data_IF_457201941874
#
_entry.id   IF_457201941874
#
_cell.length_a   1.000
_cell.length_b   1.000
_cell.length_c   1.000
_cell.angle_alpha   90.00
_cell.angle_beta   90.00
_cell.angle_gamma   90.00
#
_symmetry.space_group_name_H-M   'P 1'
#
loop_
_entity.id
_entity.type
_entity.pdbx_description
1 polymer ?
#
# COMPACT_ATOMS: atom_id res chain seq x y z
N UNK A 1 10.43 5.31 22.10
CA UNK A 1 9.79 5.71 21.19
C UNK A 1 8.76 4.33 20.62
N UNK A 2 8.35 5.28 19.94
CA UNK A 2 7.09 4.81 19.16
C UNK A 2 7.05 4.25 17.70
N UNK A 3 6.61 3.14 17.86
CA UNK A 3 6.98 2.46 16.11
C UNK A 3 5.70 2.75 15.58
N UNK A 4 5.22 3.61 14.47
CA UNK A 4 4.39 3.60 13.82
C UNK A 4 3.49 2.39 12.51
N UNK A 5 4.79 1.58 12.59
CA UNK A 5 4.42 0.47 11.52
C UNK A 5 2.90 0.13 11.39
N UNK A 6 2.85 -0.52 12.78
CA UNK A 6 1.17 -0.94 12.45
C UNK A 6 0.30 -0.06 12.29
N UNK A 7 0.24 0.88 12.82
CA UNK A 7 -1.03 1.91 12.44
C UNK A 7 -0.64 2.77 11.49
N UNK A 8 0.58 3.02 10.78
CA UNK A 8 0.72 3.13 9.50
C UNK A 8 -0.20 1.98 8.10
N UNK A 9 -0.06 0.88 8.76
CA UNK A 9 -0.86 -0.15 7.94
C UNK A 9 -2.13 -0.56 7.98
N UNK A 10 -2.87 -0.04 9.23
CA UNK A 10 -4.38 -0.02 9.43
C UNK A 10 -4.49 1.10 8.59
N UNK A 11 -4.20 2.52 8.56
CA UNK A 11 -4.42 3.48 7.61
C UNK A 11 -4.42 4.00 6.54
N UNK A 12 -3.22 2.70 5.81
CA UNK A 12 -3.10 2.30 4.43
C UNK A 12 -4.36 1.42 3.74
N UNK A 13 -4.91 0.60 4.29
CA UNK A 13 -5.53 -0.39 4.32
C UNK A 13 -7.42 0.10 4.62
N UNK A 14 -7.32 0.82 5.02
CA UNK A 14 -8.86 1.98 5.43
C UNK A 14 -8.57 2.65 4.07
N UNK A 15 -7.65 3.30 4.14
CA UNK A 15 -7.75 4.34 2.21
C UNK A 15 -7.40 3.69 1.63
N UNK A 16 -7.10 2.66 0.99
CA UNK A 16 -7.27 1.83 -0.03
C UNK A 16 -8.29 1.26 -0.65
N UNK A 17 -8.83 0.48 0.28
CA UNK A 17 -10.33 0.03 0.42
C UNK A 17 -11.02 1.35 -0.02
N UNK A 18 -11.20 2.61 1.00
CA UNK A 18 -12.33 3.16 0.56
C UNK A 18 -11.80 4.15 -0.47
N UNK A 19 -10.81 3.85 -1.15
CA UNK A 19 -10.91 4.59 -2.73
C UNK A 19 -11.52 3.89 -3.72
N UNK A 20 -11.66 2.57 -3.61
CA UNK A 20 -13.04 1.93 -4.69
C UNK A 20 -12.12 1.47 -5.79
N UNK A 21 -10.78 1.03 -5.64
CA UNK A 21 -10.16 0.96 -7.21
C UNK A 21 -10.64 -0.04 -7.97
N UNK A 22 -10.58 -0.69 -9.16
CA UNK A 22 -10.74 -1.99 -9.63
C UNK A 22 -10.76 -3.30 -8.67
N UNK A 23 -9.58 -2.98 -8.04
CA UNK A 23 -9.77 -4.02 -7.09
C UNK A 23 -10.52 -4.51 -5.62
N UNK A 24 -11.63 -3.42 -5.45
CA UNK A 24 -12.44 -3.73 -4.60
C UNK A 24 -11.84 -3.29 -3.55
N UNK A 25 -12.57 -3.72 -2.35
CA UNK A 25 -12.21 -4.26 -1.36
C UNK A 25 -11.21 -5.88 -1.03
N UNK A 26 -10.69 -5.94 -1.88
CA UNK A 26 -9.81 -6.75 -1.86
C UNK A 26 -8.15 -6.25 -1.69
N UNK A 27 -8.01 -5.48 -0.71
CA UNK A 27 -6.48 -5.21 -0.56
C UNK A 27 -6.29 -6.03 1.56
N UNK A 28 -4.98 -6.16 1.19
CA UNK A 28 -4.43 -8.13 2.23
C UNK A 28 -3.18 -7.54 2.60
N UNK A 29 -3.03 -7.32 3.75
CA UNK A 29 -1.23 -7.59 4.45
C UNK A 29 -1.36 -9.51 3.95
N UNK A 30 -1.88 -10.80 4.45
CA UNK A 30 -2.05 -11.88 4.18
C UNK A 30 -3.11 -12.41 2.94
N UNK A 31 -2.50 -12.20 1.85
CA UNK A 31 -3.32 -12.89 0.60
C UNK A 31 -4.12 -14.26 1.41
N UNK A 32 -5.55 -14.42 0.96
CA UNK A 32 -6.04 -15.59 1.01
C UNK A 32 -5.76 -16.04 -0.39
N UNK A 33 -6.30 -17.51 -0.43
CA UNK A 33 -6.45 -18.35 -1.04
C UNK A 33 -7.41 -18.15 -2.53
N UNK A 34 -7.11 -17.88 -3.75
CA UNK A 34 -8.20 -18.06 -5.03
C UNK A 34 -9.34 -17.60 -4.47
N UNK A 35 -9.60 -19.05 -3.99
CA UNK A 35 -11.14 -19.76 -3.92
C UNK A 35 -11.46 -18.69 -2.52
N UNK A 36 -11.29 -18.29 -1.74
CA UNK A 36 -11.14 -17.14 -0.28
C UNK A 36 -11.51 -15.97 -0.89
N UNK A 37 -10.76 -15.63 -1.91
CA UNK A 37 -11.20 -14.50 -2.36
C UNK A 37 -12.30 -14.33 -3.03
N UNK A 38 -12.31 -15.02 -3.87
CA UNK A 38 -13.57 -15.47 -4.66
C UNK A 38 -14.83 -15.82 -3.77
N UNK A 39 -14.99 -16.32 -3.15
CA UNK A 39 -16.10 -16.59 -1.59
C UNK A 39 -16.32 -15.30 -1.07
N UNK A 40 -15.42 -14.81 -0.76
CA UNK A 40 -15.37 -13.33 0.42
C UNK A 40 -16.06 -12.20 -0.52
N UNK A 41 -15.32 -11.98 -2.08
CA UNK A 41 -15.73 -10.31 -2.78
C UNK A 41 -16.27 -10.76 -3.97
N UNK A 42 -16.83 -12.10 -4.31
CA UNK A 42 -17.11 -12.37 -5.60
C UNK A 42 -16.22 -12.61 -6.95
N UNK A 43 -15.24 -12.37 -6.60
CA UNK A 43 -13.93 -12.36 -7.80
C UNK A 43 -12.75 -12.31 -6.62
N UNK A 44 -11.68 -12.95 -7.63
CA UNK A 44 -10.37 -12.97 -6.86
C UNK A 44 -9.42 -11.99 -7.53
N UNK A 45 -9.38 -11.64 -8.90
CA UNK A 45 -8.66 -10.70 -9.16
C UNK A 45 -9.24 -9.49 -9.66
N UNK A 46 -8.78 -8.34 -9.68
CA UNK A 46 -7.56 -7.95 -8.94
C UNK A 46 -7.32 -7.64 -8.25
N UNK A 47 -6.45 -7.52 -7.21
CA UNK A 47 -6.40 -7.38 -5.86
C UNK A 47 -5.07 -6.89 -5.48
N UNK A 48 -4.67 -5.89 -4.20
CA UNK A 48 -3.99 -5.06 -3.40
C UNK A 48 -3.44 -6.11 -2.63
N UNK A 49 -1.97 -6.32 -2.24
CA UNK A 49 -1.51 -6.43 -1.49
C UNK A 49 -0.24 -5.50 -0.85
N UNK A 50 -0.18 -5.75 0.81
CA UNK A 50 0.92 -4.73 1.55
C UNK A 50 1.90 -5.45 1.50
N UNK A 51 3.00 -5.15 0.79
CA UNK A 51 4.28 -5.81 0.85
C UNK A 51 4.74 -6.00 2.37
N UNK A 52 6.40 -6.29 2.93
CA UNK A 52 7.61 -6.43 3.81
C UNK A 52 7.49 -4.58 3.92
N UNK A 53 7.64 -4.55 5.02
CA UNK A 53 7.85 -2.91 5.47
C UNK A 53 9.22 -2.70 6.05
N UNK A 54 9.86 -1.60 5.75
CA UNK A 54 10.95 -1.55 6.65
C UNK A 54 10.93 0.17 7.82
N UNK A 55 11.22 0.15 8.83
CA UNK A 55 10.56 1.17 9.67
C UNK A 55 12.40 1.94 9.82
N UNK A 56 12.37 2.64 9.71
CA UNK A 56 14.25 3.61 10.18
C UNK A 56 13.77 4.47 11.20
N UNK A 57 14.51 4.41 11.82
CA UNK A 57 14.61 6.05 13.13
C UNK A 57 15.15 6.93 12.80
N UNK A 58 14.60 8.16 12.63
CA UNK A 58 15.47 9.25 12.42
C UNK A 58 15.53 9.98 13.97
N UNK A 59 16.56 9.33 14.70
CA UNK A 59 16.57 9.92 15.78
C UNK A 59 18.43 11.33 15.80
N UNK A 60 17.00 12.39 15.80
CA UNK A 60 17.73 13.81 15.86
C UNK A 60 17.56 14.11 17.40
N UNK A 61 18.57 15.21 17.92
CA UNK A 61 18.17 15.81 19.55
C UNK A 61 16.71 16.70 19.37
N UNK A 62 15.82 16.09 20.44
CA UNK A 62 14.72 16.49 20.48
C UNK A 62 13.73 15.99 19.37
N UNK A 63 13.53 15.21 18.63
CA UNK A 63 12.83 15.09 17.38
C UNK A 63 12.69 13.18 17.77
N UNK A 64 11.99 12.57 17.73
CA UNK A 64 11.58 11.24 17.75
C UNK A 64 10.40 10.92 16.15
N UNK A 65 11.43 11.00 15.35
CA UNK A 65 10.67 10.64 14.20
C UNK A 65 10.87 9.66 13.02
N UNK A 66 9.99 8.73 12.53
CA UNK A 66 10.79 7.65 11.74
C UNK A 66 10.32 7.70 10.15
N UNK A 67 10.91 6.98 9.29
CA UNK A 67 10.99 6.86 8.24
C UNK A 67 10.40 4.99 7.78
N UNK A 68 8.88 4.55 7.23
CA UNK A 68 8.33 3.70 7.21
C UNK A 68 8.70 3.44 5.84
N UNK A 69 9.24 2.78 5.16
CA UNK A 69 8.90 1.78 4.04
C UNK A 69 7.76 0.81 3.73
N UNK A 70 7.34 1.25 2.93
CA UNK A 70 6.23 -0.30 2.54
C UNK A 70 6.21 -0.26 0.96
N UNK A 71 5.92 -1.43 0.49
CA UNK A 71 5.75 -1.57 -1.02
C UNK A 71 3.42 -2.09 -0.88
N UNK A 72 3.14 -0.94 -1.90
CA UNK A 72 1.57 -1.48 -2.31
C UNK A 72 1.69 -1.98 -3.26
N UNK A 73 1.13 -3.42 -3.46
CA UNK A 73 1.46 -4.32 -4.79
C UNK A 73 -0.34 -4.35 -5.83
N UNK A 74 -0.36 -4.24 -6.83
CA UNK A 74 -0.78 -4.65 -7.62
C UNK A 74 -1.49 -5.65 -8.17
N UNK A 75 -2.22 -6.87 -8.24
CA UNK A 75 -1.78 -7.92 -9.06
C UNK A 75 -2.98 -7.99 -9.81
N UNK A 76 -2.83 -8.12 -11.07
CA UNK A 76 -3.87 -8.34 -11.92
C UNK A 76 -3.63 -9.86 -13.22
N UNK A 77 -4.83 -10.43 -13.70
CA UNK A 77 -4.94 -11.19 -14.67
C UNK A 77 -5.62 -11.13 -16.16
N UNK A 78 -5.42 -9.55 -15.88
CA UNK A 78 -6.41 -8.89 -17.10
C UNK A 78 -5.29 -8.98 -18.28
N UNK A 79 -5.49 -9.07 -19.45
CA UNK A 79 -4.96 -8.95 -20.74
C UNK A 79 -3.62 -7.64 -20.60
N UNK A 80 -2.73 -7.77 -20.56
CA UNK A 80 -1.40 -6.70 -20.42
C UNK A 80 -1.47 -5.91 -19.17
N UNK A 81 -0.98 -5.03 -19.25
CA UNK A 81 -0.43 -4.01 -18.31
C UNK A 81 -1.94 -3.11 -17.56
N UNK A 82 -3.06 -2.37 -18.86
CA UNK A 82 -3.24 -1.34 -18.28
C UNK A 82 -3.88 -1.19 -17.34
N UNK A 83 -4.82 -3.02 -17.04
CA UNK A 83 -5.64 -2.63 -15.72
C UNK A 83 -4.76 -2.11 -14.37
N UNK A 84 -3.66 -3.14 -13.87
CA UNK A 84 -2.69 -2.54 -12.95
C UNK A 84 -1.97 -1.14 -13.14
N UNK A 85 -1.54 -0.54 -14.28
CA UNK A 85 -1.75 1.02 -14.81
C UNK A 85 -2.59 1.35 -14.25
N UNK A 86 -3.75 1.71 -14.66
CA UNK A 86 -5.44 2.10 -13.47
C UNK A 86 -5.08 2.36 -12.15
N UNK A 87 -4.96 1.15 -11.93
CA UNK A 87 -5.50 1.02 -10.01
C UNK A 87 -4.05 1.68 -9.91
N UNK A 88 -2.98 1.56 -9.85
CA UNK A 88 -1.92 1.88 -9.60
C UNK A 88 -1.96 3.77 -9.46
N UNK A 89 -2.24 4.39 -10.51
CA UNK A 89 -2.65 5.53 -10.72
C UNK A 89 -3.20 5.93 -10.05
N UNK A 90 -4.32 5.59 -9.47
CA UNK A 90 -5.28 5.85 -8.61
C UNK A 90 -4.39 5.55 -6.96
N UNK A 91 -4.07 4.69 -7.08
CA UNK A 91 -3.27 4.61 -5.85
C UNK A 91 -2.36 5.30 -5.39
N UNK A 92 -1.54 5.99 -6.44
CA UNK A 92 -0.87 7.36 -6.14
C UNK A 92 -1.35 8.53 -6.17
N UNK A 93 -2.53 8.81 -6.99
CA UNK A 93 -3.17 9.86 -6.82
C UNK A 93 -3.81 10.10 -5.46
N UNK A 94 -4.20 9.15 -4.71
CA UNK A 94 -4.65 9.33 -3.34
C UNK A 94 -3.84 9.15 -2.28
N UNK A 95 -2.55 8.70 -2.24
CA UNK A 95 -1.26 8.41 -1.22
C UNK A 95 -0.58 9.56 -1.72
N UNK A 96 -0.01 10.13 -2.67
CA UNK A 96 1.45 10.80 -3.12
C UNK A 96 1.36 12.45 -2.74
N UNK A 97 2.00 12.81 -1.16
CA UNK A 97 1.74 13.70 -0.78
C UNK A 97 0.73 14.22 -0.27
N UNK A 98 -0.20 13.61 0.07
CA UNK A 98 -1.65 13.16 0.76
C UNK A 98 -1.36 13.17 2.04
N UNK A 99 -2.87 13.52 2.98
CA UNK A 99 -3.08 13.89 3.95
C UNK A 99 -3.24 12.16 4.69
N UNK A 100 -2.81 11.54 5.69
CA UNK A 100 -3.29 10.06 6.29
C UNK A 100 -3.12 10.50 7.58
N UNK A 101 -4.53 10.08 7.94
CA UNK A 101 -4.73 9.95 9.73
C UNK A 101 -3.76 8.77 10.42
N UNK A 102 -3.14 8.98 11.19
CA UNK A 102 -2.06 7.95 11.39
C UNK A 102 -2.58 7.66 12.97
N UNK A 103 -3.06 6.21 13.84
CA UNK A 103 -3.44 6.68 15.09
C UNK A 103 -2.10 6.97 16.16
N UNK A 104 -2.26 7.67 16.90
CA UNK A 104 -1.40 8.00 17.67
C UNK A 104 0.41 8.85 17.22
N UNK A 105 0.15 9.56 15.60
CA UNK A 105 1.60 9.97 15.04
C UNK A 105 0.56 10.49 13.87
N UNK A 106 1.97 12.00 13.55
CA UNK A 106 1.88 12.71 13.01
C UNK A 106 2.35 12.59 11.78
N UNK A 107 1.25 12.72 10.67
CA UNK A 107 2.32 12.49 9.24
C UNK A 107 2.85 13.53 8.69
N UNK A 108 4.08 13.74 8.83
CA UNK A 108 5.61 14.93 8.10
C UNK A 108 5.29 15.09 6.38
N UNK A 109 5.11 13.37 5.83
CA UNK A 109 5.41 13.09 4.83
C UNK A 109 5.05 11.80 3.95
N UNK A 110 4.19 11.73 3.00
CA UNK A 110 3.66 10.62 2.18
C UNK A 110 4.31 10.79 0.76
N UNK A 111 5.25 9.73 0.62
CA UNK A 111 5.73 10.17 -0.94
C UNK A 111 5.54 8.30 -1.40
N UNK A 112 4.99 8.46 -3.01
CA UNK A 112 5.47 6.93 -3.77
C UNK A 112 6.73 7.60 -4.69
N UNK A 113 7.32 6.69 -4.12
CA UNK A 113 8.92 6.95 -4.73
C UNK A 113 8.75 6.72 -5.94
N UNK A 114 8.53 5.49 -6.07
CA UNK A 114 8.67 4.50 -7.28
C UNK A 114 7.75 3.59 -7.60
N UNK A 115 7.12 3.64 -8.98
CA UNK A 115 6.27 2.13 -9.40
C UNK A 115 6.75 1.74 -10.76
N UNK A 116 6.83 0.56 -10.51
CA UNK A 116 7.71 -0.73 -11.22
C UNK A 116 6.64 -1.65 -11.63
N UNK A 117 6.33 -1.89 -13.16
CA UNK A 117 5.68 -3.14 -13.72
C UNK A 117 6.61 -4.09 -14.09
N UNK A 118 6.13 -5.24 -13.65
CA UNK A 118 6.31 -5.85 -14.27
C UNK A 118 5.26 -7.74 -14.44
N UNK A 119 5.85 -8.53 -15.05
CA UNK A 119 4.94 -9.63 -15.30
C UNK A 119 5.82 -10.95 -14.42
N UNK A 120 4.44 -11.74 -13.94
CA UNK A 120 4.83 -12.96 -12.97
C UNK A 120 5.44 -13.83 -14.32
N UNK A 121 6.58 -14.84 -13.88
CA UNK A 121 6.93 -16.28 -14.26
C UNK A 121 5.69 -16.74 -14.66
N UNK A 122 4.56 -17.20 -14.35
CA UNK A 122 3.16 -17.70 -14.89
C UNK A 122 2.55 -17.09 -16.58
N UNK A 123 3.33 -16.01 -17.33
CA UNK A 123 2.65 -15.46 -17.89
C UNK A 123 1.70 -14.45 -18.04
N UNK A 124 0.81 -14.78 -16.99
CA UNK A 124 -0.59 -14.66 -17.15
C UNK A 124 -0.70 -13.21 -16.23
N UNK A 125 0.09 -13.17 -15.02
CA UNK A 125 -0.32 -12.26 -13.88
C UNK A 125 0.64 -11.40 -14.04
N UNK A 126 0.35 -10.16 -13.76
CA UNK A 126 1.22 -8.76 -13.76
C UNK A 126 0.79 -7.91 -12.63
N UNK A 127 2.29 -7.44 -12.30
CA UNK A 127 2.25 -6.53 -11.36
C UNK A 127 2.60 -5.36 -11.00
N UNK A 128 1.91 -4.10 -10.03
CA UNK A 128 2.98 -3.10 -10.32
C UNK A 128 3.18 -3.10 -8.79
N UNK A 129 4.65 -2.65 -8.57
CA UNK A 129 4.96 -2.47 -7.40
C UNK A 129 4.84 -0.98 -6.94
N UNK A 130 4.28 -0.10 -5.62
CA UNK A 130 4.58 0.86 -5.62
C UNK A 130 5.24 1.17 -4.10
N UNK A 131 6.62 1.76 -4.49
CA UNK A 131 7.54 1.85 -3.24
C UNK A 131 6.77 3.44 -2.29
N UNK A 132 6.25 2.89 -1.13
CA UNK A 132 6.01 4.27 -0.27
C UNK A 132 6.56 4.30 0.60
N UNK A 133 6.67 5.84 0.85
CA UNK A 133 7.97 6.38 1.96
C UNK A 133 6.64 6.95 2.93
N UNK A 134 6.58 6.73 4.28
CA UNK A 134 5.76 7.37 5.27
C UNK A 134 6.47 8.45 6.10
N UNK A 135 6.31 9.19 6.41
CA UNK A 135 7.91 9.76 7.18
C UNK A 135 6.65 10.49 8.56
N UNK A 136 6.91 10.11 9.67
CA UNK A 136 5.86 10.06 10.94
C UNK A 136 6.61 10.86 12.17
N UNK A 137 6.26 11.11 12.98
CA UNK A 137 6.40 11.95 14.29
C UNK A 137 5.36 11.33 15.48
N UNK A 138 5.40 10.85 16.63
CA UNK A 138 4.64 10.80 17.58
C UNK A 138 3.87 11.80 17.56
N UNK A 139 1.99 11.77 17.99
CA UNK A 139 1.56 13.32 18.81
C UNK A 139 2.04 13.52 19.99
N UNK A 140 1.56 14.13 20.42
CA UNK A 140 1.66 14.93 21.75
C UNK A 140 0.49 14.72 22.31
#
# INVERSE_FOLDING_TARGET
>A
MSDPAYAIQVALVGRLVALATEAGQRVYDDVPSEEQRTSDTGEAWPYISLGNGQMVPVDEECFDRSSTYIDVNVWSRDIGFPQVKRIAGAIRAALHEKELAIAGHVLDRMRVENIAYSRDPDGVTRRARLELLVETQPAI
#
